data_IF_995172574787
#
_entry.id   IF_995172574787
#
_cell.length_a   1.000
_cell.length_b   1.000
_cell.length_c   1.000
_cell.angle_alpha   90.00
_cell.angle_beta   90.00
_cell.angle_gamma   90.00
#
_symmetry.space_group_name_H-M   'P 1'
#
loop_
_entity.id
_entity.type
_entity.pdbx_description
1 polymer ?
#
# COMPACT_ATOMS: atom_id res chain seq x y z
N UNK A 1 -1.71 -24.73 -12.37
CA UNK A 1 -0.61 -23.88 -12.42
C UNK A 1 0.20 -22.92 -12.75
N UNK A 2 0.50 -23.51 -14.57
CA UNK A 2 0.79 -22.58 -15.07
C UNK A 2 0.34 -21.15 -15.76
N UNK A 3 -0.87 -21.16 -16.18
CA UNK A 3 -1.61 -20.35 -16.69
C UNK A 3 -2.33 -19.49 -15.39
N UNK A 4 -2.50 -19.95 -13.83
CA UNK A 4 -2.65 -18.82 -12.96
C UNK A 4 -1.64 -17.98 -13.11
N UNK A 5 -0.36 -18.62 -12.97
CA UNK A 5 1.28 -17.21 -13.40
C UNK A 5 1.22 -16.37 -14.01
N UNK A 6 0.52 -16.87 -15.37
CA UNK A 6 0.82 -16.34 -16.44
C UNK A 6 -0.42 -14.85 -16.41
N UNK A 7 -1.45 -15.24 -15.93
CA UNK A 7 -2.24 -14.58 -15.96
C UNK A 7 -2.37 -13.57 -14.87
N UNK A 8 -1.52 -13.63 -13.59
CA UNK A 8 -0.64 -12.59 -12.79
C UNK A 8 0.28 -11.97 -12.91
N UNK A 9 0.97 -12.41 -13.99
CA UNK A 9 1.90 -11.53 -14.59
C UNK A 9 1.71 -10.45 -15.39
N UNK A 10 0.33 -10.68 -16.52
CA UNK A 10 -0.25 -9.93 -16.80
C UNK A 10 -0.83 -8.86 -16.15
N UNK A 11 -1.64 -9.13 -15.50
CA UNK A 11 -1.91 -7.94 -14.15
C UNK A 11 -1.34 -7.66 -13.40
N UNK A 12 0.07 -7.76 -13.39
CA UNK A 12 0.84 -7.03 -12.48
C UNK A 12 1.25 -6.19 -13.82
N UNK A 13 1.70 -6.70 -15.05
CA UNK A 13 2.17 -5.57 -15.85
C UNK A 13 1.12 -4.19 -16.51
N UNK A 14 -0.21 -4.96 -16.35
CA UNK A 14 -1.53 -3.59 -16.39
C UNK A 14 -0.81 -2.54 -15.11
N UNK A 15 -0.98 -3.13 -13.84
CA UNK A 15 -0.91 -1.90 -12.83
C UNK A 15 0.29 -1.56 -13.01
N UNK A 16 1.48 -1.92 -13.30
CA UNK A 16 2.62 -1.30 -13.68
C UNK A 16 2.18 0.20 -14.62
N UNK A 17 1.64 -0.27 -15.65
CA UNK A 17 1.37 0.95 -16.60
C UNK A 17 0.50 1.69 -16.19
N UNK A 18 -0.19 1.45 -15.21
CA UNK A 18 -1.47 2.27 -14.69
C UNK A 18 -0.94 3.21 -13.59
N UNK A 19 0.32 2.59 -12.65
CA UNK A 19 1.31 3.58 -11.61
C UNK A 19 2.07 4.41 -12.58
N UNK A 20 2.53 4.18 -13.59
CA UNK A 20 3.97 4.79 -14.12
C UNK A 20 2.67 6.28 -14.98
N UNK A 21 1.51 5.76 -15.49
CA UNK A 21 0.45 6.86 -15.75
C UNK A 21 0.38 7.81 -14.59
N UNK A 22 -0.25 7.21 -13.86
CA UNK A 22 -0.23 8.57 -12.58
C UNK A 22 1.19 9.07 -12.13
N UNK A 23 1.84 8.49 -12.14
CA UNK A 23 3.59 8.93 -11.96
C UNK A 23 4.11 10.04 -12.74
N UNK A 24 3.39 9.77 -13.80
CA UNK A 24 3.79 10.97 -15.56
C UNK A 24 2.54 12.06 -15.22
N UNK A 25 1.53 11.41 -14.79
CA UNK A 25 0.37 12.75 -14.76
C UNK A 25 0.82 13.88 -13.46
N UNK A 26 1.26 13.19 -12.11
CA UNK A 26 1.43 13.55 -11.16
C UNK A 26 2.79 14.50 -11.43
N UNK A 27 3.77 14.21 -12.07
CA UNK A 27 4.44 15.33 -12.87
C UNK A 27 4.25 16.25 -13.83
N UNK A 28 3.78 15.98 -14.03
CA UNK A 28 3.16 16.62 -15.63
C UNK A 28 1.96 18.05 -14.83
N UNK A 29 1.61 18.27 -13.66
CA UNK A 29 0.10 18.81 -12.96
C UNK A 29 0.89 19.24 -11.97
N UNK A 30 2.15 18.82 -11.35
CA UNK A 30 2.60 19.70 -9.55
C UNK A 30 3.80 19.71 -9.89
N UNK A 31 4.35 19.23 -10.61
CA UNK A 31 6.58 19.65 -11.00
C UNK A 31 6.80 20.51 -12.33
N UNK A 32 6.84 20.03 -13.12
CA UNK A 32 7.61 20.98 -14.00
C UNK A 32 7.24 21.00 -15.57
N UNK A 33 5.55 20.60 -15.34
CA UNK A 33 4.46 20.75 -16.92
C UNK A 33 5.06 20.81 -18.23
N UNK A 34 6.29 19.56 -18.01
CA UNK A 34 6.84 19.48 -19.60
C UNK A 34 6.21 18.71 -20.47
N UNK A 35 5.93 18.83 -21.62
CA UNK A 35 5.40 18.40 -22.63
C UNK A 35 5.67 16.31 -22.66
N UNK A 36 7.22 16.20 -22.52
CA UNK A 36 7.84 14.90 -22.38
C UNK A 36 6.24 14.18 -21.41
N UNK A 37 6.42 14.81 -20.23
CA UNK A 37 5.59 14.11 -19.32
C UNK A 37 4.54 13.89 -19.85
N UNK A 38 3.90 14.76 -20.29
CA UNK A 38 2.29 14.60 -20.90
C UNK A 38 2.17 13.19 -22.04
N UNK A 39 3.32 13.24 -22.64
CA UNK A 39 3.30 12.69 -23.62
C UNK A 39 3.63 10.86 -23.31
N UNK A 40 4.34 11.03 -21.56
CA UNK A 40 4.84 9.82 -20.90
C UNK A 40 3.42 9.05 -20.51
N UNK A 41 2.58 10.43 -20.13
CA UNK A 41 1.67 9.56 -19.14
C UNK A 41 0.39 9.54 -20.10
N UNK A 42 0.12 9.98 -21.39
CA UNK A 42 -0.51 9.24 -22.58
C UNK A 42 -0.60 7.63 -22.44
N UNK A 43 0.66 7.91 -23.18
CA UNK A 43 1.75 6.83 -23.72
C UNK A 43 1.07 5.19 -22.83
N UNK A 44 1.49 5.31 -21.39
CA UNK A 44 1.25 4.54 -19.90
C UNK A 44 -0.08 4.20 -20.09
N UNK A 45 -1.16 5.45 -20.12
CA UNK A 45 -2.41 5.16 -20.25
C UNK A 45 -2.92 3.62 -21.50
N UNK A 46 -2.58 4.30 -23.02
CA UNK A 46 -2.51 3.84 -23.86
C UNK A 46 -1.83 2.62 -23.68
N UNK A 47 -0.61 2.21 -23.76
CA UNK A 47 -0.24 1.15 -23.01
C UNK A 47 -1.34 -0.08 -22.07
N UNK A 48 -1.66 0.25 -20.73
CA UNK A 48 -2.47 -0.17 -19.92
C UNK A 48 -3.62 -0.82 -20.49
N UNK A 49 -4.35 -0.45 -21.75
CA UNK A 49 -5.25 -0.56 -22.50
C UNK A 49 -4.73 -1.58 -23.38
N UNK A 50 -3.56 -1.41 -24.24
CA UNK A 50 -2.92 -2.80 -25.39
C UNK A 50 -3.12 -3.81 -24.19
N UNK A 51 -2.20 -3.79 -23.02
CA UNK A 51 -2.09 -5.32 -22.27
C UNK A 51 -3.42 -5.88 -21.27
N UNK A 52 -4.43 -4.96 -21.62
CA UNK A 52 -5.73 -5.17 -20.97
C UNK A 52 -6.33 -6.18 -21.82
N UNK A 53 -6.29 -5.40 -23.38
CA UNK A 53 -6.76 -6.28 -24.54
C UNK A 53 -6.53 -7.36 -24.49
N UNK A 54 -5.22 -7.80 -24.75
CA UNK A 54 -4.34 -8.57 -25.13
C UNK A 54 -4.82 -9.79 -24.16
N UNK A 55 -4.58 -9.34 -22.74
CA UNK A 55 -5.29 -10.24 -21.50
C UNK A 55 -6.35 -11.00 -21.90
N UNK A 56 -7.86 -10.51 -22.54
CA UNK A 56 -8.68 -10.13 -22.52
C UNK A 56 -9.33 -11.21 -23.84
N UNK A 57 -8.12 -11.46 -24.88
CA UNK A 57 -8.49 -12.02 -25.77
C UNK A 57 -7.49 -13.58 -25.62
N UNK A 58 -6.79 -13.21 -24.79
CA UNK A 58 -6.07 -14.62 -24.33
C UNK A 58 -6.69 -15.93 -23.64
N UNK A 59 -7.43 -14.70 -22.70
CA UNK A 59 -8.84 -15.52 -21.80
C UNK A 59 -9.88 -15.64 -22.56
N UNK A 60 -10.02 -15.86 -24.08
CA UNK A 60 -10.97 -15.79 -24.60
C UNK A 60 -12.91 -14.71 -23.43
N UNK A 61 -12.28 -13.51 -23.11
CA UNK A 61 -13.67 -13.12 -22.38
C UNK A 61 -14.26 -12.00 -23.19
N UNK A 62 -14.58 -12.65 -24.45
CA UNK A 62 -15.13 -11.92 -25.63
C UNK A 62 -16.17 -10.21 -25.04
N UNK A 63 -17.00 -10.66 -23.92
CA UNK A 63 -17.85 -9.35 -23.90
C UNK A 63 -17.15 -8.66 -22.95
N UNK A 64 -16.08 -9.10 -21.90
CA UNK A 64 -15.00 -7.98 -21.56
C UNK A 64 -14.39 -7.36 -22.29
N UNK A 65 -13.66 -8.22 -23.51
CA UNK A 65 -12.40 -7.62 -24.32
C UNK A 65 -13.89 -6.05 -25.18
N UNK A 66 -14.38 -6.44 -25.47
CA UNK A 66 -15.41 -5.74 -26.34
C UNK A 66 -15.85 -4.43 -25.59
N UNK A 67 -15.98 -4.30 -24.56
CA UNK A 67 -16.30 -3.36 -23.31
C UNK A 67 -14.69 -2.65 -23.16
N UNK A 68 -13.64 -3.15 -22.72
CA UNK A 68 -12.26 -2.33 -23.08
C UNK A 68 -12.12 -2.02 -24.54
N UNK A 69 -12.55 -2.74 -25.45
CA UNK A 69 -12.05 -2.05 -26.71
C UNK A 69 -12.74 -0.42 -27.00
N UNK A 70 -14.23 -0.79 -26.03
CA UNK A 70 -14.76 -0.16 -26.73
C UNK A 70 -14.72 0.96 -25.75
N UNK A 71 -14.39 1.54 -24.88
CA UNK A 71 -13.26 2.52 -23.46
C UNK A 71 -12.20 2.63 -23.96
N UNK A 72 -11.15 2.13 -25.00
CA UNK A 72 -10.43 2.16 -25.71
C UNK A 72 -10.27 3.43 -26.94
N UNK A 73 -11.48 2.60 -27.61
CA UNK A 73 -11.58 3.84 -28.62
C UNK A 73 -12.23 5.20 -28.28
N UNK A 74 -12.80 5.31 -27.32
CA UNK A 74 -13.24 6.10 -26.68
C UNK A 74 -12.12 7.16 -26.28
N UNK A 75 -11.46 6.59 -25.34
CA UNK A 75 -9.86 7.24 -25.10
C UNK A 75 -9.32 7.70 -25.84
N UNK A 76 -9.22 6.86 -27.18
CA UNK A 76 -8.30 7.42 -28.31
C UNK A 76 -8.79 8.63 -29.17
N UNK A 77 -9.87 8.45 -29.09
CA UNK A 77 -10.68 9.87 -29.62
C UNK A 77 -10.24 11.34 -29.09
N UNK A 78 -10.29 11.47 -27.84
CA UNK A 78 -9.69 12.41 -27.07
C UNK A 78 -7.89 12.63 -26.41
N UNK A 79 -7.43 11.34 -27.15
CA UNK A 79 -5.90 11.30 -26.96
C UNK A 79 -5.22 10.89 -25.85
N UNK A 80 -5.77 10.00 -25.15
CA UNK A 80 -5.30 9.54 -23.37
C UNK A 80 -4.82 10.18 -22.75
N UNK A 81 -5.23 11.84 -22.86
CA UNK A 81 -4.94 12.97 -21.69
C UNK A 81 -5.58 13.49 -21.04
N UNK A 82 -7.15 12.70 -20.77
CA UNK A 82 -8.25 12.88 -19.82
C UNK A 82 -7.82 12.82 -18.57
N UNK A 83 -8.29 13.26 -17.50
CA UNK A 83 -7.58 13.49 -16.32
C UNK A 83 -9.19 14.08 -15.68
N UNK A 84 -9.66 13.76 -14.11
CA UNK A 84 -10.41 14.09 -13.61
C UNK A 84 -9.70 14.79 -12.19
N UNK A 85 -10.59 15.74 -11.64
CA UNK A 85 -9.67 16.41 -10.12
C UNK A 85 -10.83 15.60 -9.39
N UNK A 86 -10.21 14.85 -7.74
CA UNK A 86 -10.53 14.58 -6.82
C UNK A 86 -9.59 15.14 -5.60
N UNK A 87 -10.81 16.22 -5.07
CA UNK A 87 -9.89 16.75 -3.48
C UNK A 87 -8.69 17.79 -3.73
N UNK A 88 -8.14 17.92 -5.59
CA UNK A 88 -7.15 18.72 -5.56
C UNK A 88 -6.15 18.01 -6.25
N UNK A 89 -6.03 16.41 -6.51
CA UNK A 89 -5.27 15.59 -7.05
C UNK A 89 -5.88 15.27 -8.23
N UNK A 90 -5.09 15.09 -9.16
CA UNK A 90 -5.13 14.83 -10.75
C UNK A 90 -5.46 13.35 -11.31
N UNK A 91 -6.03 12.75 -11.44
CA UNK A 91 -6.28 11.10 -11.60
C UNK A 91 -6.46 10.72 -13.20
N UNK A 92 -5.82 9.84 -14.42
CA UNK A 92 -5.89 9.69 -15.17
C UNK A 92 -7.38 8.95 -15.33
N UNK A 93 -8.50 9.27 -15.68
CA UNK A 93 -9.50 9.22 -16.12
C UNK A 93 -9.86 7.50 -16.10
N UNK A 94 -9.28 7.31 -17.89
CA UNK A 94 -9.50 6.09 -18.28
C UNK A 94 -8.73 5.02 -17.22
N UNK A 95 -7.53 5.45 -16.58
CA UNK A 95 -6.65 3.95 -15.79
C UNK A 95 -7.93 3.36 -14.48
N UNK A 96 -8.65 3.94 -14.04
CA UNK A 96 -9.34 3.54 -13.12
C UNK A 96 -10.51 2.55 -14.14
N UNK A 97 -10.78 2.93 -15.23
CA UNK A 97 -11.80 1.47 -15.90
C UNK A 97 -10.87 0.14 -16.31
N UNK A 98 -9.46 0.51 -16.83
CA UNK A 98 -8.76 -0.33 -16.76
C UNK A 98 -8.51 -1.18 -15.52
N UNK A 99 -8.32 -0.21 -14.66
CA UNK A 99 -8.38 -1.42 -13.52
C UNK A 99 -9.42 -1.90 -12.58
N UNK A 100 -10.47 -1.50 -12.90
CA UNK A 100 -11.85 -1.94 -12.67
C UNK A 100 -11.89 -3.33 -13.57
N UNK A 101 -11.81 -3.34 -14.45
CA UNK A 101 -11.64 -4.89 -15.68
C UNK A 101 -10.43 -5.94 -15.01
N UNK A 102 -9.51 -5.18 -14.72
CA UNK A 102 -8.15 -5.95 -14.27
C UNK A 102 -8.59 -6.65 -13.14
N UNK A 103 -8.93 -6.04 -11.77
CA UNK A 103 -9.27 -6.11 -10.71
C UNK A 103 -10.63 -7.68 -10.87
N UNK A 104 -11.81 -7.43 -12.25
CA UNK A 104 -12.82 -8.22 -11.84
C UNK A 104 -12.08 -9.44 -12.19
N UNK A 105 -11.15 -9.56 -13.70
CA UNK A 105 -10.32 -10.62 -13.91
C UNK A 105 -9.86 -11.21 -12.71
N UNK A 106 -8.72 -10.28 -12.18
CA UNK A 106 -8.31 -11.00 -10.89
C UNK A 106 -8.80 -11.90 -10.15
N UNK A 107 -10.13 -11.30 -9.63
CA UNK A 107 -11.54 -11.90 -8.65
C UNK A 107 -11.76 -13.12 -9.33
N UNK A 108 -12.54 -13.00 -10.65
CA UNK A 108 -12.78 -14.59 -11.28
C UNK A 108 -11.96 -15.64 -11.65
N UNK A 109 -10.73 -15.28 -11.44
CA UNK A 109 -9.69 -16.29 -11.27
C UNK A 109 -9.26 -16.65 -9.90
N UNK A 110 -9.35 -16.13 -8.86
CA UNK A 110 -8.89 -16.37 -7.32
C UNK A 110 -7.47 -15.24 -7.35
N UNK A 111 -7.00 -14.69 -8.34
CA UNK A 111 -5.48 -13.97 -8.45
C UNK A 111 -5.74 -12.39 -7.38
N UNK A 112 -7.22 -12.16 -6.98
CA UNK A 112 -7.11 -11.08 -6.48
C UNK A 112 -6.98 -10.82 -4.60
N UNK A 113 -5.69 -10.78 -4.66
CA UNK A 113 -5.41 -10.31 -3.40
C UNK A 113 -5.88 -9.05 -2.86
N UNK A 114 -7.09 -9.67 -1.78
CA UNK A 114 -7.74 -8.50 -1.31
C UNK A 114 -7.36 -7.77 -0.54
N UNK A 115 -6.97 -6.45 -0.50
CA UNK A 115 -6.29 -5.80 0.81
C UNK A 115 -6.58 -6.33 2.02
N UNK A 116 -7.16 -7.12 2.62
CA UNK A 116 -7.11 -8.35 3.70
C UNK A 116 -6.08 -9.23 3.68
N UNK A 117 -5.83 -9.82 2.35
CA UNK A 117 -4.71 -11.09 2.18
C UNK A 117 -3.76 -10.21 2.19
N UNK A 118 -3.18 -9.22 1.64
CA UNK A 118 -2.12 -8.61 1.60
C UNK A 118 -1.58 -7.81 2.94
N UNK A 119 -2.44 -7.48 3.60
CA UNK A 119 -2.31 -6.72 5.35
C UNK A 119 -2.38 -8.27 6.19
N UNK A 120 -2.53 -9.43 5.78
CA UNK A 120 -2.69 -10.76 6.61
C UNK A 120 -0.60 -11.10 6.00
N UNK A 121 -0.36 -11.47 5.02
CA UNK A 121 0.63 -11.77 4.61
C UNK A 121 1.93 -11.07 5.32
N UNK A 122 1.49 -9.14 4.76
CA UNK A 122 2.32 -8.10 5.52
C UNK A 122 2.75 -8.35 7.50
N UNK A 123 1.20 -8.53 8.18
CA UNK A 123 1.49 -9.07 9.31
C UNK A 123 2.07 -10.35 9.82
N UNK A 124 1.97 -11.00 8.65
CA UNK A 124 2.73 -12.59 9.21
C UNK A 124 4.28 -11.89 8.69
N UNK A 125 4.31 -11.51 8.02
CA UNK A 125 5.83 -10.93 7.68
C UNK A 125 7.19 -10.23 8.80
N UNK A 126 5.85 -9.19 9.48
CA UNK A 126 6.44 -8.03 10.53
C UNK A 126 6.91 -9.07 11.87
N UNK A 127 5.82 -9.84 12.41
CA UNK A 127 5.95 -11.20 13.38
C UNK A 127 7.17 -12.05 13.09
N UNK A 128 7.34 -12.08 11.56
CA UNK A 128 8.83 -13.00 11.73
C UNK A 128 10.13 -11.96 11.90
N UNK A 129 10.01 -10.88 11.08
CA UNK A 129 11.24 -9.56 11.71
C UNK A 129 11.59 -9.58 13.06
N UNK A 130 10.60 -9.33 13.83
CA UNK A 130 10.97 -9.40 15.26
C UNK A 130 12.24 -10.12 15.73
N UNK A 131 12.56 -11.75 15.33
CA UNK A 131 13.75 -12.44 15.13
C UNK A 131 14.74 -11.92 14.63
N UNK A 132 14.94 -11.14 13.66
CA UNK A 132 16.11 -10.47 13.11
C UNK A 132 16.23 -9.11 13.56
N UNK A 133 15.08 -8.55 13.80
CA UNK A 133 15.65 -7.12 14.60
C UNK A 133 15.78 -7.19 15.80
N UNK A 134 15.62 -7.98 16.69
CA UNK A 134 16.07 -8.43 17.78
C UNK A 134 17.43 -9.71 17.90
N UNK A 135 18.16 -10.11 16.81
CA UNK A 135 19.17 -10.53 16.68
C UNK A 135 20.39 -9.89 17.20
N UNK A 136 21.20 -9.92 17.89
CA UNK A 136 22.61 -9.75 18.09
C UNK A 136 23.98 -10.47 17.08
N UNK A 137 23.99 -11.04 16.38
CA UNK A 137 24.15 -10.97 15.12
C UNK A 137 24.51 -10.08 14.36
N UNK A 138 23.30 -9.80 14.05
CA UNK A 138 23.03 -8.18 13.41
C UNK A 138 22.88 -7.07 13.62
N UNK A 139 22.66 -7.07 15.04
CA UNK A 139 22.23 -6.33 15.78
C UNK A 139 23.20 -6.18 17.14
N UNK A 140 23.82 -5.07 17.53
CA UNK A 140 24.43 -5.33 18.91
C UNK A 140 23.91 -5.38 20.17
N UNK A 141 22.30 -4.44 20.01
CA UNK A 141 21.39 -4.98 21.18
C UNK A 141 19.94 -4.65 20.36
N UNK A 142 19.13 -5.29 21.11
CA UNK A 142 18.02 -5.53 20.96
C UNK A 142 17.39 -3.47 20.41
N UNK A 143 16.14 -3.01 19.47
CA UNK A 143 15.92 -1.76 19.65
C UNK A 143 15.40 -1.09 20.97
N UNK A 144 15.90 -0.05 21.21
CA UNK A 144 15.61 0.89 22.37
C UNK A 144 14.71 2.23 22.31
N UNK A 145 14.37 2.24 21.36
CA UNK A 145 13.65 3.42 20.73
C UNK A 145 12.66 2.94 19.86
N UNK A 146 11.70 4.00 19.14
CA UNK A 146 10.78 3.73 18.14
C UNK A 146 11.42 4.10 17.01
N UNK A 147 12.40 4.45 16.41
CA UNK A 147 13.34 4.81 15.46
C UNK A 147 14.37 3.67 15.51
N UNK A 148 14.49 2.81 15.98
CA UNK A 148 15.47 1.69 16.23
C UNK A 148 14.33 0.35 15.35
N UNK A 149 13.39 0.57 15.75
CA UNK A 149 12.33 -0.60 15.53
C UNK A 149 11.75 -0.14 13.98
N UNK A 150 11.38 1.00 13.70
CA UNK A 150 11.41 1.82 12.23
C UNK A 150 12.56 1.66 11.34
N UNK A 151 14.08 2.22 11.82
CA UNK A 151 14.96 1.58 10.75
C UNK A 151 15.72 0.27 10.39
N UNK A 152 15.13 -0.75 11.44
CA UNK A 152 15.51 -2.04 11.15
C UNK A 152 14.74 -2.64 10.59
N UNK A 153 13.00 -2.64 10.77
CA UNK A 153 11.81 -2.97 10.13
C UNK A 153 11.83 -2.58 8.64
N UNK A 154 11.56 -1.29 8.81
CA UNK A 154 11.99 -0.60 7.20
C UNK A 154 13.32 -0.90 5.62
N UNK A 155 14.30 -1.61 6.71
CA UNK A 155 15.51 -2.32 6.58
C UNK A 155 14.84 -3.30 5.63
N UNK A 156 14.19 -4.38 6.31
CA UNK A 156 13.28 -5.89 5.88
C UNK A 156 12.66 -5.75 4.93
N UNK A 157 11.32 -4.23 5.08
CA UNK A 157 10.55 -4.73 4.14
C UNK A 157 11.03 -3.59 2.38
N UNK A 158 11.73 -3.04 2.44
CA UNK A 158 12.55 -2.66 1.26
C UNK A 158 12.92 -3.99 0.50
N UNK A 159 13.58 -5.09 1.38
CA UNK A 159 13.84 -6.55 0.36
C UNK A 159 12.70 -7.03 -0.56
N UNK A 160 10.99 -6.55 -0.08
CA UNK A 160 9.87 -6.88 -0.36
C UNK A 160 9.12 -5.88 -1.26
N UNK A 161 9.32 -4.83 -0.81
CA UNK A 161 8.73 -3.69 -1.43
C UNK A 161 9.13 -3.46 -1.53
N UNK A 162 10.17 -3.11 -2.91
CA UNK A 162 11.07 -1.87 -3.66
C UNK A 162 10.29 -1.13 -3.37
N UNK A 163 8.91 -0.38 -4.11
CA UNK A 163 8.30 0.84 -4.23
C UNK A 163 7.96 1.59 -2.76
N UNK A 164 8.79 1.14 -1.75
CA UNK A 164 8.18 1.81 -0.02
C UNK A 164 8.77 2.98 -0.09
N UNK A 165 7.94 3.78 0.37
CA UNK A 165 8.20 5.37 0.28
C UNK A 165 8.60 5.53 2.19
N UNK A 166 9.61 5.86 2.76
CA UNK A 166 9.66 6.08 4.06
C UNK A 166 9.34 7.60 4.19
N UNK A 167 8.21 7.92 4.73
CA UNK A 167 7.41 9.12 5.88
C UNK A 167 6.96 9.95 4.22
N UNK A 168 5.85 9.26 3.76
CA UNK A 168 5.27 9.67 2.41
C UNK A 168 4.43 10.82 3.22
N UNK A 169 4.46 12.29 2.58
CA UNK A 169 3.84 13.28 2.55
C UNK A 169 2.46 12.61 2.37
N UNK A 170 1.45 12.91 3.61
CA UNK A 170 -0.30 13.09 3.34
C UNK A 170 -0.84 14.61 3.31
N UNK A 171 -0.95 15.05 2.14
CA UNK A 171 -1.49 16.49 1.98
C UNK A 171 -2.96 17.18 2.70
N UNK A 172 -3.43 17.18 3.17
CA UNK A 172 -4.44 17.90 4.01
C UNK A 172 -4.71 19.28 3.98
N UNK A 173 -5.71 19.90 3.49
CA UNK A 173 -5.99 21.38 3.37
C UNK A 173 -5.72 22.09 4.49
N UNK A 174 -5.27 21.73 5.51
CA UNK A 174 -4.87 22.64 6.73
C UNK A 174 -3.35 21.85 7.44
N UNK A 175 -3.21 20.62 7.29
CA UNK A 175 -1.79 19.97 7.88
C UNK A 175 -1.44 19.01 7.24
N UNK A 176 -0.04 18.97 6.69
CA UNK A 176 0.47 17.74 6.22
C UNK A 176 0.70 16.48 7.48
N UNK A 177 0.29 15.49 6.69
CA UNK A 177 0.89 14.47 7.96
C UNK A 177 1.81 13.21 7.35
N UNK A 178 2.59 12.62 7.81
CA UNK A 178 3.44 11.75 7.52
C UNK A 178 4.11 10.59 8.73
N UNK A 179 2.81 9.70 7.83
CA UNK A 179 3.44 8.12 8.35
C UNK A 179 4.71 7.57 8.18
N UNK A 180 5.24 6.55 9.19
CA UNK A 180 6.51 6.54 8.72
C UNK A 180 6.71 5.76 7.98
N UNK A 181 6.16 4.96 7.44
CA UNK A 181 6.33 3.84 6.23
C UNK A 181 5.06 4.08 5.24
N UNK A 182 5.39 4.05 3.84
CA UNK A 182 4.00 3.78 3.18
C UNK A 182 4.55 2.47 2.45
N UNK A 183 3.49 1.82 1.54
CA UNK A 183 3.54 0.29 0.52
C UNK A 183 2.97 0.52 -0.36
N UNK A 184 3.14 1.21 -1.33
CA UNK A 184 1.87 1.62 -2.38
C UNK A 184 1.75 0.72 -3.19
N UNK A 185 2.28 -0.11 -3.13
CA UNK A 185 2.00 -1.56 -3.66
C UNK A 185 0.60 -2.51 -3.44
N UNK A 186 0.54 -2.23 -1.64
CA UNK A 186 0.00 -2.88 -0.66
C UNK A 186 -1.30 -1.71 -0.44
N UNK A 187 -1.04 -0.57 -0.79
CA UNK A 187 -2.06 0.56 -0.46
C UNK A 187 -1.88 0.62 1.32
N UNK A 188 -1.14 0.37 1.67
CA UNK A 188 -0.70 0.03 3.43
C UNK A 188 0.15 1.25 3.86
N UNK A 189 -0.26 2.01 4.68
CA UNK A 189 0.46 2.89 5.62
C UNK A 189 0.89 1.77 6.84
N UNK A 190 2.38 2.22 7.50
CA UNK A 190 2.52 1.88 8.73
C UNK A 190 2.89 2.64 9.26
N UNK A 191 2.29 2.40 10.73
CA UNK A 191 2.99 3.38 12.14
C UNK A 191 3.32 2.47 12.82
N UNK A 192 5.07 3.40 13.56
CA UNK A 192 5.77 2.25 14.35
C UNK A 192 5.53 3.12 15.59
N UNK A 193 5.12 2.25 16.80
CA UNK A 193 5.20 2.40 18.21
C UNK A 193 6.34 1.80 18.87
N UNK A 194 6.98 2.46 19.82
CA UNK A 194 7.78 1.58 21.05
C UNK A 194 6.93 1.99 22.38
N UNK A 195 6.72 1.02 23.46
CA UNK A 195 6.63 0.89 24.71
C UNK A 195 8.16 -0.05 25.24
N UNK A 196 8.22 0.78 26.61
CA UNK A 196 9.05 0.01 27.57
C UNK A 196 8.10 -0.51 28.56
N UNK A 197 7.52 -0.24 28.91
CA UNK A 197 6.35 0.31 30.63
C UNK A 197 4.77 0.27 30.12
N UNK A 198 4.28 -0.41 31.29
CA UNK A 198 2.72 -0.50 31.09
C UNK A 198 2.66 1.68 31.45
N UNK A 199 3.13 2.12 31.87
CA UNK A 199 2.75 3.31 32.19
C UNK A 199 2.47 4.30 30.99
N UNK A 200 3.36 3.69 29.60
CA UNK A 200 3.61 3.85 28.51
C UNK A 200 1.83 4.15 27.43
N UNK A 201 1.60 2.57 27.69
CA UNK A 201 0.73 1.93 27.02
C UNK A 201 -0.62 2.96 26.43
N UNK A 202 -0.88 3.89 28.02
CA UNK A 202 -2.16 5.00 27.83
C UNK A 202 -1.70 6.09 26.53
N UNK A 203 -0.45 6.67 26.57
CA UNK A 203 0.23 7.54 25.62
C UNK A 203 0.12 7.22 24.42
N UNK A 204 0.58 6.01 23.93
CA UNK A 204 1.12 5.41 22.72
C UNK A 204 -0.93 4.78 22.63
N UNK A 205 -1.59 4.50 22.97
CA UNK A 205 -3.29 4.49 22.70
C UNK A 205 -3.67 5.70 22.48
N UNK A 206 -3.64 7.25 22.81
CA UNK A 206 -4.23 8.23 22.29
C UNK A 206 -3.09 8.40 20.86
N UNK A 207 -1.58 8.52 21.01
CA UNK A 207 -1.41 8.42 19.33
C UNK A 207 -1.87 7.76 18.45
N UNK A 208 -1.88 6.58 18.78
CA UNK A 208 -2.77 5.51 17.57
C UNK A 208 -3.84 6.07 17.46
N UNK A 209 -5.08 6.60 18.22
CA UNK A 209 -6.10 7.25 17.96
C UNK A 209 -6.11 8.64 16.94
N UNK A 210 -4.88 9.38 17.52
CA UNK A 210 -4.76 10.45 16.53
C UNK A 210 -4.25 10.46 15.69
N UNK A 211 -3.23 9.54 15.11
CA UNK A 211 -2.90 9.22 13.80
C UNK A 211 -3.63 8.72 12.67
N UNK A 212 -4.59 7.35 13.46
CA UNK A 212 -5.63 7.01 12.95
C UNK A 212 -6.50 8.11 12.69
N UNK A 213 -6.89 8.75 13.44
CA UNK A 213 -7.81 9.97 12.45
C UNK A 213 -7.43 10.98 11.50
N UNK A 214 -5.73 11.33 11.31
CA UNK A 214 -5.26 11.79 10.94
C UNK A 214 -4.63 11.55 9.22
N UNK A 215 -4.59 10.16 9.20
CA UNK A 215 -4.21 9.63 7.98
C UNK A 215 -4.99 8.63 7.68
N UNK A 216 -6.50 8.62 6.77
CA UNK A 216 -7.34 8.35 6.23
C UNK A 216 -7.53 9.04 4.98
N UNK A 217 -6.86 8.18 4.05
CA UNK A 217 -6.61 8.62 2.97
C UNK A 217 -7.52 7.78 1.74
N UNK A 218 -7.88 8.32 -0.01
CA UNK A 218 -8.34 7.30 -0.58
C UNK A 218 -7.26 6.78 -1.20
N UNK A 219 -5.97 6.67 -1.05
CA UNK A 219 -4.65 6.24 -1.88
C UNK A 219 -3.93 4.88 -1.16
N UNK A 220 -4.21 5.07 0.42
CA UNK A 220 -4.03 4.52 1.63
C UNK A 220 -5.27 3.78 1.92
N UNK A 221 -5.69 1.96 1.47
CA UNK A 221 -6.83 1.99 2.42
C UNK A 221 -6.29 1.20 3.52
N UNK A 222 -5.39 0.94 3.87
CA UNK A 222 -4.88 0.50 5.43
C UNK A 222 -3.93 1.10 5.74
N UNK A 223 -4.09 1.04 7.60
CA UNK A 223 -3.19 1.41 8.21
C UNK A 223 -2.91 0.49 8.95
N UNK A 224 -1.60 0.04 9.69
CA UNK A 224 -0.90 -0.57 10.26
C UNK A 224 -0.12 -0.36 11.43
N UNK A 225 -0.77 -0.49 12.31
CA UNK A 225 0.16 0.12 13.78
C UNK A 225 0.98 -1.35 14.34
N UNK A 226 2.35 -1.09 14.51
CA UNK A 226 3.17 -2.05 14.68
C UNK A 226 3.63 -1.70 16.03
N UNK A 227 3.23 -2.26 17.00
CA UNK A 227 3.86 -1.94 18.61
C UNK A 227 4.81 -2.88 18.97
N UNK A 228 5.97 -2.20 19.03
CA UNK A 228 7.16 -3.22 19.45
C UNK A 228 7.04 -2.51 21.16
N UNK A 229 6.84 -4.10 21.71
CA UNK A 229 7.47 -3.93 23.42
C UNK A 229 8.21 -4.60 23.70
N UNK A 230 9.39 -4.15 24.78
CA UNK A 230 10.10 -4.46 25.84
C UNK A 230 10.08 -5.88 26.37
N UNK A 231 8.80 -5.77 27.01
CA UNK A 231 8.46 -7.30 26.95
C UNK A 231 7.07 -7.12 27.20
N UNK A 232 6.30 -8.20 27.50
CA UNK A 232 5.13 -8.39 27.52
C UNK A 232 4.19 -7.12 28.18
N UNK A 233 3.32 -6.48 27.95
CA UNK A 233 2.70 -4.76 28.22
C UNK A 233 1.64 -5.65 28.02
N UNK A 234 0.93 -5.76 26.89
CA UNK A 234 -0.64 -5.31 25.87
C UNK A 234 -0.52 -6.91 25.32
N UNK A 235 -1.67 -7.49 25.51
CA UNK A 235 -1.71 -8.62 24.17
C UNK A 235 -2.60 -7.96 23.24
N UNK A 236 -2.19 -8.58 21.74
CA UNK A 236 -2.10 -7.80 20.09
C UNK A 236 -3.92 -7.51 20.34
N UNK A 237 -5.02 -8.55 21.37
CA UNK A 237 -6.22 -8.24 21.03
C UNK A 237 -6.68 -7.14 21.82
N UNK A 238 -5.77 -6.67 22.88
CA UNK A 238 -6.21 -5.31 23.63
C UNK A 238 -6.60 -4.09 22.52
N UNK A 239 -5.66 -4.03 21.49
CA UNK A 239 -5.11 -2.72 20.79
C UNK A 239 -5.74 -2.78 19.72
N UNK A 240 -6.05 -4.18 19.03
CA UNK A 240 -7.12 -4.65 18.05
C UNK A 240 -8.83 -4.29 18.08
N UNK A 241 -8.84 -4.23 19.93
CA UNK A 241 -10.54 -3.66 20.32
C UNK A 241 -9.92 -2.25 20.84
N UNK A 242 -9.02 -1.49 20.94
CA UNK A 242 -9.19 -0.07 20.88
C UNK A 242 -9.57 0.64 19.99
N UNK A 243 -9.31 -0.04 18.39
CA UNK A 243 -9.19 0.50 17.35
C UNK A 243 -10.72 0.17 16.95
N UNK A 244 -11.08 -1.05 17.20
CA UNK A 244 -12.58 -1.32 17.26
C UNK A 244 -13.89 -0.58 18.16
N UNK A 245 -13.35 -0.91 19.15
CA UNK A 245 -13.91 0.17 19.98
C UNK A 245 -14.54 2.00 19.53
N UNK A 246 -13.19 2.52 19.05
CA UNK A 246 -13.39 3.78 18.33
C UNK A 246 -14.06 3.85 16.75
N UNK A 247 -14.31 2.37 16.26
CA UNK A 247 -15.10 2.62 14.82
C UNK A 247 -14.19 2.75 14.15
N UNK A 248 -12.63 2.19 14.35
CA UNK A 248 -11.37 2.03 13.27
C UNK A 248 -11.20 0.66 12.97
N UNK A 249 -11.92 0.06 12.08
CA UNK A 249 -12.41 -1.26 11.47
C UNK A 249 -12.07 -1.83 10.42
N UNK A 250 -12.65 -0.34 9.59
CA UNK A 250 -12.24 -1.03 8.03
C UNK A 250 -10.84 -0.55 7.84
N UNK A 251 -9.98 -1.01 7.14
CA UNK A 251 -8.46 -0.71 6.83
C UNK A 251 -7.36 -0.42 7.69
N UNK A 252 -8.04 -0.40 9.27
CA UNK A 252 -7.35 -0.32 10.45
C UNK A 252 -6.92 -1.98 11.13
N UNK A 253 -5.32 -2.00 11.32
CA UNK A 253 -5.06 -2.78 12.43
C UNK A 253 -4.21 -2.83 13.14
N UNK A 254 -3.83 -3.78 14.22
CA UNK A 254 -2.41 -3.58 14.88
C UNK A 254 -1.56 -4.65 15.30
N UNK A 255 -0.41 -5.21 15.54
CA UNK A 255 0.22 -5.94 15.74
C UNK A 255 1.44 -5.76 16.57
N UNK A 256 1.38 -6.49 17.78
CA UNK A 256 2.48 -6.70 18.73
C UNK A 256 3.71 -7.49 18.44
N UNK A 257 5.25 -7.11 18.70
CA UNK A 257 6.07 -7.36 18.27
C UNK A 257 7.03 -7.25 19.84
N UNK A 258 7.05 -8.36 20.17
CA UNK A 258 7.62 -8.50 22.17
C UNK A 258 8.63 -8.87 21.49
N UNK A 259 9.91 -8.11 21.98
CA UNK A 259 11.01 -8.12 22.21
C UNK A 259 12.14 -9.14 22.77
N UNK A 260 11.34 -9.71 23.59
CA UNK A 260 12.01 -10.77 24.45
C UNK A 260 13.10 -11.73 23.80
N UNK A 261 14.06 -11.44 24.67
CA UNK A 261 15.20 -12.28 23.93
C UNK A 261 15.42 -13.59 24.55
N UNK A 262 14.81 -14.55 23.23
CA UNK A 262 14.96 -15.88 24.01
C UNK A 262 16.41 -16.07 24.48
N UNK A 263 16.42 -16.32 26.24
CA UNK A 263 17.81 -16.38 26.75
C UNK A 263 17.88 -15.50 28.16
N UNK A 264 16.97 -15.10 28.17
CA UNK A 264 16.80 -14.14 29.94
C UNK A 264 15.93 -15.05 30.45
N UNK A 265 16.76 -16.31 31.08
CA UNK A 265 16.30 -17.44 31.88
C UNK A 265 16.94 -17.47 33.09
#
# INVERSE_FOLDING_TARGET
MHQHTEIASAIAAIETSIREAQRYCDKYYYEDQGDSDFESFKYYVERSFFELLVLTDRLNLKATHDMAAADFQEAKKIGFGDTESHEGDMYPTWTGRVRMIADAIASSYGLAKTSQSELKDLKAMLKRAVYAICDTALFPKAPANEADVHNRLEGILRCHYPDLKSKPALTKPIKNFEPDTGLPSAKTLIEYKFISSTAEAKRVADEILADASGYRSRDWTSLLFVIYETRRVKPEEEWQNLLKDCQLYEGFDAIVLSGVARGAV
#
